data_IF_442922747067
#
_entry.id   IF_442922747067
#
_cell.length_a   1.000
_cell.length_b   1.000
_cell.length_c   1.000
_cell.angle_alpha   90.00
_cell.angle_beta   90.00
_cell.angle_gamma   90.00
#
_symmetry.space_group_name_H-M   'P 1'
#
loop_
_entity.id
_entity.type
_entity.pdbx_description
1 polymer ?
#
# COMPACT_ATOMS: atom_id res chain seq x y z
N UNK A 1 -7.77 -15.59 -10.19
CA UNK A 1 -6.63 -14.56 -9.96
C UNK A 1 -5.38 -15.54 -9.44
N UNK A 2 -4.03 -14.69 -10.18
CA UNK A 2 -2.96 -15.26 -9.89
C UNK A 2 -1.87 -14.68 -8.44
N UNK A 3 -2.58 -15.16 -7.06
CA UNK A 3 -1.73 -14.95 -6.24
C UNK A 3 -0.14 -14.68 -6.10
N UNK A 4 0.42 -15.92 -6.77
CA UNK A 4 1.98 -15.29 -6.62
C UNK A 4 2.16 -14.01 -6.78
N UNK A 5 1.45 -13.68 -8.55
CA UNK A 5 1.82 -12.40 -8.56
C UNK A 5 1.50 -11.48 -7.69
N UNK A 6 0.57 -11.76 -7.21
CA UNK A 6 -0.27 -10.44 -5.76
C UNK A 6 0.09 -10.25 -4.72
N UNK A 7 0.92 -11.36 -4.32
CA UNK A 7 2.33 -11.55 -3.35
C UNK A 7 2.91 -10.98 -4.06
N UNK A 8 4.06 -10.71 -4.70
CA UNK A 8 4.95 -10.32 -4.99
C UNK A 8 4.89 -8.41 -5.49
N UNK A 9 3.55 -8.08 -6.04
CA UNK A 9 3.69 -7.08 -6.26
C UNK A 9 2.99 -6.06 -5.06
N UNK A 10 2.80 -6.60 -4.32
CA UNK A 10 2.27 -6.46 -2.76
C UNK A 10 3.09 -5.96 -1.93
N UNK A 11 4.41 -7.05 -2.12
CA UNK A 11 6.05 -6.60 -1.22
C UNK A 11 6.54 -5.21 -2.13
N UNK A 12 6.29 -5.19 -3.12
CA UNK A 12 7.07 -4.32 -3.54
C UNK A 12 6.89 -3.56 -3.50
N UNK A 13 4.93 -3.74 -3.37
CA UNK A 13 4.36 -1.85 -3.12
C UNK A 13 4.72 -1.40 -2.03
N UNK A 14 4.52 -2.63 -0.78
CA UNK A 14 5.24 -2.43 0.77
C UNK A 14 6.31 -1.45 0.75
N UNK A 15 7.51 -2.06 -0.06
CA UNK A 15 8.74 -1.58 -0.20
C UNK A 15 8.92 -0.25 -0.66
N UNK A 16 8.15 0.09 -1.60
CA UNK A 16 8.26 1.43 -2.07
C UNK A 16 7.10 2.44 -1.59
N UNK A 17 6.01 1.73 -0.28
CA UNK A 17 5.34 2.56 0.19
C UNK A 17 6.12 3.21 1.22
N UNK A 18 6.87 1.86 2.04
CA UNK A 18 7.84 2.55 2.74
C UNK A 18 9.10 3.40 2.73
N UNK A 19 9.55 3.34 1.49
CA UNK A 19 10.65 4.46 1.44
C UNK A 19 10.05 5.74 0.93
N UNK A 20 8.90 5.61 0.82
CA UNK A 20 7.94 6.79 0.26
C UNK A 20 7.60 7.52 1.46
N UNK A 21 7.46 6.61 2.46
CA UNK A 21 6.90 7.17 4.19
C UNK A 21 7.97 8.17 4.85
N UNK A 22 9.31 7.08 4.65
CA UNK A 22 10.55 7.50 5.18
C UNK A 22 11.07 8.83 4.29
N UNK A 23 11.14 9.17 2.90
CA UNK A 23 10.68 10.50 2.97
C UNK A 23 10.17 11.02 3.00
N UNK A 24 8.75 11.16 3.45
CA UNK A 24 8.27 12.24 4.20
C UNK A 24 8.62 12.52 5.74
N UNK A 25 9.07 11.60 6.36
CA UNK A 25 10.22 11.85 7.47
C UNK A 25 11.55 12.84 7.14
N UNK A 26 12.16 12.92 5.77
CA UNK A 26 13.46 13.44 5.61
C UNK A 26 12.82 14.96 5.06
N UNK A 27 11.73 15.34 4.69
CA UNK A 27 11.55 16.89 4.33
C UNK A 27 11.21 17.41 5.24
N UNK A 28 12.02 18.94 5.80
CA UNK A 28 11.92 19.56 6.39
C UNK A 28 10.62 20.34 6.23
N UNK A 29 9.87 20.00 5.59
CA UNK A 29 8.81 21.15 6.18
C UNK A 29 7.87 20.47 6.27
N UNK A 30 7.43 18.82 6.86
CA UNK A 30 6.73 18.35 8.02
C UNK A 30 7.42 18.52 9.47
N UNK A 31 7.40 19.35 10.09
CA UNK A 31 7.91 19.48 11.14
C UNK A 31 7.17 18.78 12.18
N UNK A 32 6.26 18.41 12.43
CA UNK A 32 4.95 16.85 12.90
C UNK A 32 5.21 15.50 11.92
N UNK A 33 5.74 14.74 11.92
CA UNK A 33 5.69 14.02 11.31
C UNK A 33 4.30 12.66 11.26
N UNK A 34 3.92 12.92 12.33
CA UNK A 34 2.30 12.53 12.71
C UNK A 34 1.42 13.37 12.35
N UNK A 35 1.57 14.69 11.95
CA UNK A 35 0.09 15.54 11.48
C UNK A 35 -0.46 15.36 10.20
N UNK A 36 -1.51 15.31 10.50
CA UNK A 36 -2.39 15.53 9.40
C UNK A 36 -2.12 15.64 7.65
N UNK A 37 -0.90 16.80 7.46
CA UNK A 37 -0.52 17.20 6.57
C UNK A 37 0.42 16.84 5.97
N UNK A 38 1.26 15.43 7.06
CA UNK A 38 2.50 14.67 6.68
C UNK A 38 1.56 13.63 5.70
N UNK A 39 0.64 12.92 6.14
CA UNK A 39 -0.88 11.75 5.95
C UNK A 39 -1.67 12.14 4.58
N UNK A 40 -1.47 13.51 4.63
CA UNK A 40 -2.64 13.93 3.66
C UNK A 40 -1.45 13.65 2.11
N UNK A 41 -0.20 14.34 2.45
CA UNK A 41 1.08 14.29 1.42
C UNK A 41 1.19 12.73 0.89
N UNK A 42 1.12 11.65 1.94
CA UNK A 42 1.65 10.63 1.68
C UNK A 42 0.23 9.65 0.73
N UNK A 43 -1.00 10.30 1.19
CA UNK A 43 -1.76 10.20 0.02
C UNK A 43 -2.23 10.25 -1.14
N UNK A 44 -1.80 11.49 -1.16
CA UNK A 44 -2.06 11.86 -2.15
C UNK A 44 -0.35 10.92 -3.14
N UNK A 45 0.83 10.62 -2.48
CA UNK A 45 1.48 10.07 -3.31
C UNK A 45 1.14 8.59 -3.17
N UNK A 46 0.29 7.97 -2.21
CA UNK A 46 0.17 6.71 -2.30
C UNK A 46 -0.63 6.34 -3.86
N UNK A 47 -1.66 7.39 -3.92
CA UNK A 47 -2.63 6.36 -5.23
C UNK A 47 -1.62 6.39 -6.35
N UNK A 48 -0.83 7.10 -7.00
CA UNK A 48 -0.24 6.63 -8.04
C UNK A 48 0.35 5.59 -7.84
N UNK A 49 1.39 4.91 -6.85
CA UNK A 49 1.91 4.26 -6.69
C UNK A 49 1.13 3.28 -6.86
N UNK A 50 -0.26 3.28 -5.93
CA UNK A 50 -1.21 2.08 -6.44
C UNK A 50 -1.44 1.66 -7.53
N UNK A 51 -1.92 2.81 -8.37
CA UNK A 51 -2.35 2.74 -9.69
C UNK A 51 -1.10 2.11 -10.32
N UNK A 52 -0.14 2.45 -10.45
CA UNK A 52 1.31 1.74 -11.13
C UNK A 52 1.07 0.40 -10.96
N UNK A 53 1.38 -0.24 -9.74
CA UNK A 53 1.41 -1.34 -9.27
C UNK A 53 0.03 -2.48 -9.95
N UNK A 54 -0.98 -1.96 -9.70
CA UNK A 54 -2.15 -2.40 -10.39
C UNK A 54 -2.28 -2.83 -11.63
N UNK A 55 -1.98 -1.43 -12.47
CA UNK A 55 -1.50 -1.94 -13.72
C UNK A 55 -0.77 -3.03 -14.29
N UNK A 56 0.51 -3.12 -13.53
CA UNK A 56 1.53 -4.34 -13.90
C UNK A 56 0.84 -5.32 -13.53
N UNK A 57 -0.06 -5.16 -12.40
CA UNK A 57 -0.60 -6.50 -11.94
C UNK A 57 -1.61 -7.04 -13.15
N UNK A 58 -2.71 -6.02 -13.83
CA UNK A 58 -3.45 -6.82 -14.58
C UNK A 58 -3.13 -6.82 -15.65
N UNK A 59 -1.48 -6.21 -16.17
CA UNK A 59 -0.88 -6.60 -17.46
C UNK A 59 -1.13 -7.92 -18.33
N UNK A 60 -1.74 -8.78 -17.45
CA UNK A 60 -1.73 -10.43 -17.61
C UNK A 60 -2.99 -10.56 -17.49
N UNK A 61 -3.68 -10.07 -17.01
CA UNK A 61 -4.65 -10.72 -16.04
C UNK A 61 -6.43 -9.83 -16.66
N UNK A 62 -7.51 -10.53 -17.19
CA UNK A 62 -8.26 -9.31 -17.44
C UNK A 62 -8.53 -8.60 -16.03
N UNK A 63 -8.57 -7.16 -16.53
CA UNK A 63 -8.89 -6.15 -15.31
C UNK A 63 -10.81 -6.52 -14.35
N UNK A 64 -10.82 -6.08 -13.17
CA UNK A 64 -12.28 -5.81 -12.99
C UNK A 64 -12.09 -5.44 -11.64
N UNK A 65 -12.98 -5.05 -11.34
CA UNK A 65 -13.23 -4.43 -9.88
C UNK A 65 -13.12 -4.80 -8.81
N UNK A 66 -14.07 -6.55 -8.78
CA UNK A 66 -14.28 -7.76 -8.10
C UNK A 66 -12.54 -8.11 -7.76
N UNK A 67 -11.18 -8.06 -8.79
CA UNK A 67 -10.32 -8.40 -8.56
C UNK A 67 -9.68 -7.82 -8.19
N UNK A 68 -9.59 -6.15 -8.50
CA UNK A 68 -8.71 -4.95 -7.73
C UNK A 68 -9.53 -4.67 -6.00
N UNK A 69 -10.11 -5.46 -6.03
CA UNK A 69 -10.67 -5.64 -4.60
C UNK A 69 -9.90 -6.64 -3.66
N UNK A 70 -9.62 -7.74 -4.67
CA UNK A 70 -9.26 -9.07 -3.94
C UNK A 70 -7.59 -8.53 -3.79
N UNK A 71 -6.78 -8.09 -4.98
CA UNK A 71 -5.73 -7.29 -4.81
C UNK A 71 -5.36 -6.37 -3.78
N UNK A 72 -6.30 -5.58 -3.53
CA UNK A 72 -6.48 -4.40 -2.31
C UNK A 72 -6.13 -5.01 -1.45
N UNK A 73 -7.06 -6.47 -1.20
CA UNK A 73 -6.86 -7.35 0.35
C UNK A 73 -6.06 -7.88 0.77
N UNK A 74 -5.34 -8.39 -0.29
CA UNK A 74 -4.38 -8.99 -0.47
C UNK A 74 -2.66 -8.40 -0.27
N UNK A 75 -2.73 -7.14 -1.11
CA UNK A 75 -2.03 -5.66 -0.02
C UNK A 75 -1.73 -5.50 0.74
N UNK A 76 -2.81 -4.87 1.53
CA UNK A 76 -3.45 -4.84 3.14
C UNK A 76 -2.59 -6.16 3.82
N UNK A 77 -3.45 -7.61 3.44
CA UNK A 77 -2.77 -8.40 4.43
C UNK A 77 -1.15 -8.74 4.41
N UNK A 78 -0.87 -8.86 3.36
CA UNK A 78 0.49 -8.75 2.87
C UNK A 78 1.51 -7.59 3.57
N UNK A 79 1.09 -6.58 3.70
CA UNK A 79 1.40 -5.32 4.87
C UNK A 79 1.74 -5.50 5.49
N UNK A 80 0.55 -6.21 6.47
CA UNK A 80 0.10 -6.60 7.53
C UNK A 80 1.30 -7.39 8.24
N UNK A 81 1.45 -8.32 7.96
CA UNK A 81 2.30 -9.59 7.46
C UNK A 81 4.36 -8.76 7.75
N UNK A 82 3.99 -8.33 6.96
CA UNK A 82 5.47 -7.51 6.57
C UNK A 82 5.70 -6.55 8.08
N UNK A 83 5.19 -5.72 8.22
CA UNK A 83 5.07 -4.97 9.52
C UNK A 83 4.90 -5.71 10.75
N UNK A 84 4.46 -6.73 10.90
CA UNK A 84 4.71 -7.77 11.97
C UNK A 84 6.34 -8.06 12.08
N UNK A 85 6.59 -8.71 10.99
CA UNK A 85 8.13 -9.69 10.79
C UNK A 85 8.68 -8.58 10.91
N UNK A 86 8.66 -7.08 10.83
CA UNK A 86 9.51 -6.29 10.97
C UNK A 86 9.47 -5.79 12.72
N UNK A 87 8.12 -5.59 13.28
CA UNK A 87 8.04 -5.65 15.01
C UNK A 87 9.14 -6.75 15.58
N UNK A 88 8.45 -7.84 15.36
CA UNK A 88 9.58 -8.83 15.49
C UNK A 88 10.41 -8.73 15.51
N UNK A 89 11.67 -8.65 14.23
CA UNK A 89 12.81 -8.24 14.17
C UNK A 89 13.41 -7.26 15.30
N UNK A 90 12.86 -6.15 15.20
CA UNK A 90 12.71 -5.19 16.25
C UNK A 90 12.47 -5.58 17.39
N UNK A 91 12.25 -6.46 18.05
CA UNK A 91 11.74 -7.12 19.10
C UNK A 91 13.06 -7.52 19.57
N UNK A 92 13.27 -8.68 18.90
CA UNK A 92 14.47 -9.38 19.16
C UNK A 92 15.68 -8.90 19.08
N UNK A 93 15.84 -7.46 18.28
CA UNK A 93 17.13 -6.59 18.48
C UNK A 93 17.23 -5.57 19.70
N UNK A 94 16.04 -5.88 20.18
CA UNK A 94 15.97 -5.06 21.50
C UNK A 94 15.81 -2.98 21.67
N UNK A 95 15.03 -3.44 20.15
CA UNK A 95 14.54 -1.54 19.25
C UNK A 95 13.11 -1.62 20.31
N UNK A 96 12.96 -0.27 20.36
CA UNK A 96 12.02 0.69 21.29
C UNK A 96 10.64 0.59 19.77
N UNK A 97 9.72 -0.23 20.54
CA UNK A 97 8.37 0.05 19.50
C UNK A 97 7.50 0.57 19.79
N UNK A 98 7.41 1.65 20.57
CA UNK A 98 6.60 2.74 21.02
C UNK A 98 6.21 3.70 19.69
N UNK A 99 6.73 3.68 18.46
CA UNK A 99 6.56 4.22 17.07
C UNK A 99 5.48 3.28 16.86
N UNK A 100 6.12 1.83 16.52
CA UNK A 100 5.26 0.62 16.00
C UNK A 100 3.44 0.73 16.71
N UNK A 101 3.56 0.88 18.10
CA UNK A 101 2.10 0.82 18.67
C UNK A 101 1.72 2.30 18.38
N UNK A 102 2.39 3.32 18.40
CA UNK A 102 1.35 4.37 18.03
C UNK A 102 0.75 4.61 16.65
N UNK A 103 1.80 3.94 15.81
CA UNK A 103 0.89 3.87 14.19
C UNK A 103 0.06 2.93 14.15
N UNK A 104 -0.09 1.86 14.89
CA UNK A 104 -1.20 1.30 14.76
C UNK A 104 -2.23 1.52 15.68
N UNK A 105 -2.85 2.42 16.73
CA UNK A 105 -3.52 3.15 17.52
C UNK A 105 -4.21 4.81 16.43
N UNK A 106 -3.39 4.72 15.35
CA UNK A 106 -3.37 6.28 14.84
C UNK A 106 -4.82 5.43 13.52
N UNK A 107 -5.73 6.79 13.77
CA UNK A 107 -6.60 6.45 12.94
C UNK A 107 -6.40 6.68 11.22
N UNK A 108 -5.27 7.17 11.18
CA UNK A 108 -5.01 7.55 9.71
C UNK A 108 -4.38 6.46 9.24
N UNK A 109 -3.66 5.52 9.50
CA UNK A 109 -3.06 3.94 9.26
C UNK A 109 -4.57 3.34 8.91
N UNK A 110 -5.61 3.51 8.90
CA UNK A 110 -6.80 2.12 8.97
C UNK A 110 -7.10 3.07 7.16
N UNK A 111 -7.37 4.88 7.41
CA UNK A 111 -7.80 5.48 6.21
C UNK A 111 -6.77 5.22 5.23
N UNK A 112 -5.09 4.93 5.33
CA UNK A 112 -4.27 4.35 4.25
C UNK A 112 -4.63 3.20 3.59
N UNK A 113 -4.66 2.17 4.49
CA UNK A 113 -5.31 0.92 4.38
C UNK A 113 -6.88 0.52 3.31
N UNK A 114 -7.84 1.35 3.78
CA UNK A 114 -9.40 1.51 3.36
C UNK A 114 -8.93 2.12 1.81
N UNK A 115 -7.88 3.24 1.59
CA UNK A 115 -7.76 4.16 0.68
C UNK A 115 -6.73 3.03 -0.44
N UNK A 116 -5.88 2.19 0.03
CA UNK A 116 -5.45 0.95 -0.81
C UNK A 116 -6.15 0.17 -1.73
N UNK A 117 -7.19 -0.67 -1.07
CA UNK A 117 -7.85 -1.04 -1.01
C UNK A 117 -9.12 -0.67 -2.43
N UNK A 118 -9.84 0.72 -1.85
CA UNK A 118 -10.55 1.34 -2.52
C UNK A 118 -9.99 1.83 -4.32
N UNK A 119 -8.63 2.29 -4.14
CA UNK A 119 -7.54 2.69 -5.26
C UNK A 119 -7.54 1.20 -5.98
N UNK A 120 -6.89 0.42 -5.46
CA UNK A 120 -6.68 -0.98 -6.18
C UNK A 120 -8.37 -1.02 -7.20
N UNK A 121 -9.06 -1.53 -6.36
CA UNK A 121 -10.58 -1.40 -6.49
C UNK A 121 -10.88 -0.82 -8.46
N UNK A 122 -10.79 0.52 -7.77
CA UNK A 122 -11.11 1.42 -9.21
C UNK A 122 -10.57 1.08 -10.37
N UNK A 123 -8.67 0.73 -9.90
CA UNK A 123 -8.00 0.42 -11.05
C UNK A 123 -8.34 -0.49 -11.58
N UNK A 124 -8.95 -2.11 -11.12
CA UNK A 124 -9.58 -2.86 -11.69
C UNK A 124 -10.80 -3.08 -12.42
N UNK A 125 -11.53 -1.81 -12.43
CA UNK A 125 -12.25 -1.15 -12.93
C UNK A 125 -11.93 -0.52 -14.44
N UNK A 126 -10.79 0.50 -13.82
CA UNK A 126 -11.04 1.52 -15.26
C UNK A 126 -9.81 0.74 -16.27
N UNK A 127 -9.08 -0.37 -15.58
CA UNK A 127 -8.80 -1.07 -16.37
C UNK A 127 -9.39 -2.13 -17.61
N UNK A 128 -10.25 -2.44 -17.03
CA UNK A 128 -11.27 -3.28 -17.71
C UNK A 128 -11.54 -2.18 -19.21
N UNK A 129 -11.65 -1.49 -18.91
CA UNK A 129 -12.38 -0.28 -20.36
C UNK A 129 -11.06 -0.51 -20.71
N UNK A 130 -9.78 -0.25 -20.72
CA UNK A 130 -8.99 0.48 -21.26
C UNK A 130 -7.87 -0.94 -21.81
N UNK A 131 -8.36 -2.13 -21.77
CA UNK A 131 -7.26 -3.15 -21.91
C UNK A 131 -8.22 -4.35 -22.30
N UNK A 132 -9.43 -4.50 -22.98
CA UNK A 132 -9.57 -5.57 -23.96
C UNK A 132 -9.00 -5.26 -25.27
N UNK A 133 -7.90 -5.97 -25.32
CA UNK A 133 -7.40 -6.56 -26.39
C UNK A 133 -8.44 -7.53 -26.52
N UNK A 134 -9.43 -8.24 -27.09
CA UNK A 134 -9.73 -8.88 -28.03
C UNK A 134 -9.26 -9.48 -28.75
N UNK A 135 -7.76 -10.74 -28.37
CA UNK A 135 -7.89 -11.75 -28.78
C UNK A 135 -7.84 -12.55 -28.11
#
# INVERSE_FOLDING_TARGET
MNYKRAIWMSILLYVSSFLLYALTRAVPYFEDQNSLKSYIFFWVCIIPLVLIFSKWFFKKLQPSTARGFQFGVIIVAVSLILDGLSALGAYIAKQPLDQFAALYTDWKLYATLVLIVAVASVAGGEFDGTGSKDT
#
